data_IF_273825752599
#
_entry.id   IF_273825752599
#
_cell.length_a   1.000
_cell.length_b   1.000
_cell.length_c   1.000
_cell.angle_alpha   90.00
_cell.angle_beta   90.00
_cell.angle_gamma   90.00
#
_symmetry.space_group_name_H-M   'P 1'
#
loop_
_entity.id
_entity.type
_entity.pdbx_description
1 polymer ?
#
# COMPACT_ATOMS: atom_id res chain seq x y z
N UNK A 1 -1.23 76.38 -25.62
CA UNK A 1 -1.75 75.57 -24.28
C UNK A 1 -2.88 74.47 -24.55
N UNK A 2 -1.67 73.12 -24.88
CA UNK A 2 -2.46 72.11 -25.51
C UNK A 2 -2.20 70.78 -24.57
N UNK A 3 -3.80 70.59 -24.20
CA UNK A 3 -3.81 69.57 -23.05
C UNK A 3 -4.08 68.39 -23.47
N UNK A 4 -2.81 67.33 -23.08
CA UNK A 4 -2.47 65.91 -23.07
C UNK A 4 -3.72 65.32 -22.90
N UNK A 5 -4.46 64.81 -23.00
CA UNK A 5 -5.32 63.72 -23.31
C UNK A 5 -4.45 62.36 -22.70
N UNK A 6 -3.96 62.12 -21.94
CA UNK A 6 -3.03 60.41 -21.47
C UNK A 6 -4.72 59.66 -21.81
N UNK A 7 -4.19 58.81 -22.93
CA UNK A 7 -5.13 57.92 -23.25
C UNK A 7 -4.78 56.59 -21.80
N UNK A 8 -6.30 56.87 -21.27
CA UNK A 8 -6.27 55.01 -20.30
C UNK A 8 -6.35 54.22 -21.42
N UNK A 9 -5.58 53.24 -21.48
CA UNK A 9 -5.59 52.11 -21.91
C UNK A 9 -7.31 50.92 -21.27
N UNK A 10 -8.21 51.27 -21.77
CA UNK A 10 -9.28 50.64 -20.95
C UNK A 10 -9.35 49.44 -21.39
N UNK A 11 -8.83 48.31 -20.72
CA UNK A 11 -9.15 46.91 -21.38
C UNK A 11 -10.19 46.75 -21.55
N UNK A 12 -10.27 46.18 -23.07
CA UNK A 12 -11.81 45.94 -23.88
C UNK A 12 -12.58 45.15 -23.30
N UNK A 13 -13.80 45.06 -23.32
CA UNK A 13 -14.99 44.05 -22.50
C UNK A 13 -14.55 42.58 -22.73
N UNK A 14 -13.78 42.68 -24.08
CA UNK A 14 -13.73 41.62 -24.37
C UNK A 14 -12.38 40.73 -23.74
N UNK A 15 -11.85 40.99 -23.20
CA UNK A 15 -10.50 40.65 -23.07
C UNK A 15 -10.62 40.45 -21.55
N UNK A 16 -11.76 41.27 -20.48
CA UNK A 16 -11.79 40.86 -19.49
C UNK A 16 -13.06 40.05 -19.33
N UNK A 17 -13.97 39.51 -20.56
CA UNK A 17 -14.76 38.67 -20.15
C UNK A 17 -13.99 36.86 -20.15
N UNK A 18 -12.60 37.20 -21.68
CA UNK A 18 -12.02 36.27 -21.68
C UNK A 18 -11.19 35.49 -20.32
N UNK A 19 -10.46 36.84 -19.72
CA UNK A 19 -10.12 36.61 -18.37
C UNK A 19 -10.71 36.17 -17.45
N UNK A 20 -11.77 36.21 -17.28
CA UNK A 20 -12.79 35.73 -16.36
C UNK A 20 -12.90 34.06 -16.66
N UNK A 21 -13.30 33.85 -17.31
CA UNK A 21 -13.47 32.29 -18.33
C UNK A 21 -11.85 31.39 -18.21
N UNK A 22 -11.05 32.12 -18.39
CA UNK A 22 -9.98 31.49 -18.03
C UNK A 22 -9.86 31.21 -17.07
N UNK A 23 -9.79 32.13 -15.84
CA UNK A 23 -9.78 31.72 -14.61
C UNK A 23 -10.68 30.68 -14.22
N UNK A 24 -11.98 30.76 -14.27
CA UNK A 24 -13.02 29.65 -14.05
C UNK A 24 -12.51 28.62 -14.54
N UNK A 25 -11.62 28.66 -15.93
CA UNK A 25 -11.24 27.08 -16.45
C UNK A 25 -10.37 26.47 -15.50
N UNK A 26 -9.32 27.38 -14.95
CA UNK A 26 -8.35 26.70 -14.81
C UNK A 26 -8.28 26.40 -13.40
N UNK A 27 -9.36 27.31 -12.40
CA UNK A 27 -9.42 26.34 -10.95
C UNK A 27 -10.42 25.17 -11.49
N UNK A 28 -11.32 25.10 -12.64
CA UNK A 28 -12.07 23.84 -12.45
C UNK A 28 -10.99 23.03 -13.18
N UNK A 29 -9.66 22.53 -13.83
CA UNK A 29 -8.92 21.87 -13.90
C UNK A 29 -7.96 21.65 -13.18
N UNK A 30 -7.36 22.71 -12.01
CA UNK A 30 -6.74 22.43 -11.00
C UNK A 30 -7.76 21.56 -9.70
N UNK A 31 -9.04 21.72 -9.71
CA UNK A 31 -9.84 21.25 -8.86
C UNK A 31 -9.83 19.61 -9.19
N UNK A 32 -10.02 19.37 -10.67
CA UNK A 32 -9.89 18.34 -11.00
C UNK A 32 -8.21 17.12 -10.98
N UNK A 33 -7.69 18.08 -11.16
CA UNK A 33 -6.52 17.61 -11.16
C UNK A 33 -5.71 16.84 -9.61
N UNK A 34 -6.24 17.92 -8.65
CA UNK A 34 -6.08 17.60 -7.73
C UNK A 34 -6.44 15.95 -7.08
N UNK A 35 -8.06 16.03 -7.34
CA UNK A 35 -9.09 15.22 -6.72
C UNK A 35 -8.74 13.67 -8.19
N UNK A 36 -7.83 13.47 -9.05
CA UNK A 36 -7.48 12.36 -9.60
C UNK A 36 -5.44 12.26 -8.99
N UNK A 37 -4.84 12.87 -9.14
CA UNK A 37 -3.66 12.59 -8.36
C UNK A 37 -3.90 11.99 -6.91
N UNK A 38 -4.62 13.10 -6.12
CA UNK A 38 -5.53 12.27 -4.96
C UNK A 38 -5.60 10.49 -4.79
N UNK A 39 -6.93 10.41 -6.02
CA UNK A 39 -7.34 9.44 -5.96
C UNK A 39 -6.24 8.22 -6.35
N UNK A 40 -5.48 8.78 -7.49
CA UNK A 40 -4.88 7.39 -7.92
C UNK A 40 -3.58 7.15 -6.85
N UNK A 41 -2.74 7.97 -5.80
CA UNK A 41 -2.32 7.93 -4.58
C UNK A 41 -2.74 6.88 -3.96
N UNK A 42 -3.83 7.33 -3.19
CA UNK A 42 -4.58 6.57 -2.62
C UNK A 42 -5.13 4.96 -3.19
N UNK A 43 -5.72 4.83 -4.17
CA UNK A 43 -5.89 3.27 -5.09
C UNK A 43 -4.45 2.92 -4.99
N UNK A 44 -3.34 3.53 -5.25
CA UNK A 44 -1.78 2.12 -5.51
C UNK A 44 -1.47 2.21 -4.16
N UNK A 45 -1.89 3.01 -3.17
CA UNK A 45 -1.66 2.51 -1.99
C UNK A 45 -1.90 1.47 -1.41
N UNK A 46 -3.64 1.67 -1.56
CA UNK A 46 -3.88 0.24 -0.97
C UNK A 46 -3.73 -1.16 -1.90
N UNK A 47 -4.02 -0.82 -3.13
CA UNK A 47 -3.17 -2.19 -4.12
C UNK A 47 -2.02 -2.97 -3.08
N UNK A 48 -1.12 -1.81 -3.24
CA UNK A 48 0.66 -2.56 -2.75
C UNK A 48 0.21 -3.30 -1.33
N UNK A 49 -0.47 -1.99 -0.16
CA UNK A 49 -1.00 -3.35 0.80
C UNK A 49 -1.67 -4.35 0.53
N UNK A 50 -2.77 -4.86 -0.16
CA UNK A 50 -3.74 -5.53 -0.10
C UNK A 50 -2.46 -6.58 -0.39
N UNK A 51 -1.33 -6.48 -1.58
CA UNK A 51 -0.63 -7.04 -2.14
C UNK A 51 0.07 -8.19 -0.95
N UNK A 52 0.96 -6.84 -0.06
CA UNK A 52 1.59 -6.91 1.10
C UNK A 52 1.26 -8.26 1.77
N UNK A 53 0.06 -8.16 2.11
CA UNK A 53 -1.23 -8.92 2.85
C UNK A 53 -1.17 -10.18 2.69
N UNK A 54 -1.69 -10.21 0.79
CA UNK A 54 -1.87 -11.62 0.42
C UNK A 54 -0.36 -12.44 0.54
N UNK A 55 0.51 -11.69 0.59
CA UNK A 55 1.74 -12.43 0.91
C UNK A 55 2.01 -13.30 2.01
N UNK A 56 1.94 -12.12 3.04
CA UNK A 56 1.54 -12.78 4.26
C UNK A 56 0.83 -13.84 4.12
N UNK A 57 0.07 -14.13 3.77
CA UNK A 57 -0.84 -14.88 4.01
C UNK A 57 -0.06 -16.34 3.12
N UNK A 58 0.06 -16.20 2.36
CA UNK A 58 0.93 -17.07 1.40
C UNK A 58 2.03 -17.58 2.51
N UNK A 59 2.99 -16.79 2.79
CA UNK A 59 4.11 -17.49 3.40
C UNK A 59 3.37 -18.03 4.47
N UNK A 60 2.37 -17.96 5.27
CA UNK A 60 1.94 -18.24 6.40
C UNK A 60 1.43 -19.49 5.97
N UNK A 61 0.64 -19.84 5.31
CA UNK A 61 0.33 -21.17 4.16
C UNK A 61 1.28 -22.28 3.74
N UNK A 62 2.20 -21.46 3.12
CA UNK A 62 3.22 -22.74 2.74
C UNK A 62 4.09 -23.36 4.04
N UNK A 63 4.37 -22.31 4.68
CA UNK A 63 4.71 -22.94 6.43
C UNK A 63 4.22 -24.08 7.18
N UNK A 64 2.78 -24.09 6.89
CA UNK A 64 1.98 -24.69 7.50
C UNK A 64 2.09 -25.80 6.70
N UNK A 65 1.87 -25.69 5.33
CA UNK A 65 2.09 -26.70 4.48
C UNK A 65 3.35 -27.22 4.87
N UNK A 66 4.85 -26.93 4.65
CA UNK A 66 5.79 -27.67 4.86
C UNK A 66 5.64 -28.34 6.06
N UNK A 67 5.42 -27.99 7.23
CA UNK A 67 5.06 -28.58 8.78
C UNK A 67 4.15 -29.82 8.70
N UNK A 68 3.08 -29.66 7.67
CA UNK A 68 2.82 -30.84 7.55
C UNK A 68 2.77 -32.07 6.84
N UNK A 69 3.43 -31.84 5.65
CA UNK A 69 4.38 -32.59 4.69
C UNK A 69 5.65 -33.15 5.37
N UNK A 70 6.43 -32.77 6.46
CA UNK A 70 7.57 -33.17 7.55
C UNK A 70 6.50 -33.94 8.21
N UNK A 71 5.84 -33.81 8.81
CA UNK A 71 4.97 -34.72 9.51
C UNK A 71 4.96 -35.86 9.43
N UNK A 72 4.28 -35.88 7.80
CA UNK A 72 3.81 -37.00 7.09
C UNK A 72 4.85 -37.69 6.36
N UNK A 73 6.18 -36.65 6.39
CA UNK A 73 7.45 -37.41 5.64
C UNK A 73 8.14 -38.97 6.70
N UNK A 74 7.91 -37.57 7.85
CA UNK A 74 8.82 -38.83 9.32
C UNK A 74 8.31 -39.54 9.64
N UNK A 75 6.45 -39.54 9.43
CA UNK A 75 5.48 -40.89 10.37
C UNK A 75 6.18 -42.11 9.20
N UNK A 76 5.77 -41.67 7.45
CA UNK A 76 5.76 -42.65 6.26
C UNK A 76 7.07 -42.17 5.40
N UNK A 77 8.35 -42.84 5.42
CA UNK A 77 9.30 -42.19 4.53
C UNK A 77 9.13 -42.81 3.38
N UNK A 78 8.48 -42.27 2.40
CA UNK A 78 7.78 -43.02 1.17
C UNK A 78 8.22 -41.41 -0.07
N UNK A 79 8.78 -42.06 -0.84
CA UNK A 79 8.91 -41.29 -2.24
C UNK A 79 8.06 -40.11 -2.36
N UNK A 80 6.53 -40.85 -2.39
CA UNK A 80 5.74 -39.68 -2.37
C UNK A 80 5.95 -38.78 -1.77
N UNK A 81 5.89 -39.05 -0.02
CA UNK A 81 5.94 -38.29 1.13
C UNK A 81 6.78 -37.49 1.03
N UNK A 82 8.16 -37.85 0.63
CA UNK A 82 9.55 -36.95 -0.27
C UNK A 82 9.45 -35.38 -0.91
N UNK A 83 8.47 -36.40 -2.20
CA UNK A 83 8.45 -35.48 -3.42
C UNK A 83 7.61 -34.21 -2.89
N UNK A 84 6.26 -34.53 -1.77
CA UNK A 84 5.36 -33.59 -1.29
C UNK A 84 6.26 -32.75 -0.15
N UNK A 85 7.17 -33.11 0.68
CA UNK A 85 7.65 -32.54 1.23
C UNK A 85 8.58 -31.21 0.62
N UNK A 86 9.59 -32.39 -0.39
CA UNK A 86 10.24 -31.42 -1.41
C UNK A 86 9.77 -29.99 -1.80
N UNK A 87 8.26 -30.76 -2.66
CA UNK A 87 7.79 -29.45 -3.31
C UNK A 87 7.55 -28.07 -1.64
N UNK A 88 6.82 -28.83 -0.41
CA UNK A 88 6.23 -27.59 0.25
C UNK A 88 7.44 -26.64 0.71
N UNK A 89 8.92 -27.32 1.04
CA UNK A 89 10.06 -26.54 0.95
C UNK A 89 10.47 -25.74 -0.02
N UNK A 90 10.48 -25.92 -1.05
CA UNK A 90 10.29 -24.85 -2.09
C UNK A 90 9.33 -23.97 -2.22
N UNK A 91 8.10 -24.05 -1.74
CA UNK A 91 7.02 -23.34 -1.99
C UNK A 91 7.40 -22.10 -0.80
N UNK A 92 7.86 -22.87 0.49
CA UNK A 92 8.02 -21.94 1.56
C UNK A 92 9.11 -21.14 1.16
N UNK A 93 10.46 -21.21 0.32
CA UNK A 93 11.42 -20.86 0.21
C UNK A 93 10.63 -19.73 -0.76
N UNK A 94 10.11 -19.80 -1.63
CA UNK A 94 10.15 -18.82 -3.11
C UNK A 94 8.97 -18.18 -1.93
N UNK A 95 7.93 -18.58 -1.50
CA UNK A 95 7.01 -17.22 -0.59
C UNK A 95 8.10 -16.53 0.41
N UNK A 96 8.40 -16.70 1.10
CA UNK A 96 9.82 -16.34 2.04
C UNK A 96 10.54 -14.93 1.29
N UNK A 97 11.15 -15.39 0.28
CA UNK A 97 11.91 -14.88 -0.54
C UNK A 97 11.38 -13.56 -1.71
N UNK A 98 9.99 -14.01 -1.41
CA UNK A 98 9.10 -12.71 -2.36
C UNK A 98 8.72 -11.77 -1.05
N UNK A 99 8.80 -11.92 0.06
CA UNK A 99 8.81 -10.42 1.02
C UNK A 99 9.63 -9.41 0.83
N UNK A 100 8.78 -8.22 0.62
CA UNK A 100 9.26 -6.90 0.75
C UNK A 100 10.27 -7.05 1.23
N UNK A 101 12.18 -6.41 1.49
CA UNK A 101 12.56 -6.63 2.73
C UNK A 101 13.45 -5.08 1.95
N UNK A 102 12.91 -3.89 1.84
CA UNK A 102 13.46 -2.49 1.84
C UNK A 102 12.76 -2.02 3.01
N UNK A 103 13.17 -1.35 4.32
CA UNK A 103 13.57 -0.81 5.12
C UNK A 103 12.68 0.85 4.83
N UNK A 104 12.97 1.57 3.91
CA UNK A 104 12.67 2.66 3.07
C UNK A 104 10.95 2.26 2.84
N UNK A 105 10.68 1.21 2.11
CA UNK A 105 9.28 0.91 1.97
C UNK A 105 8.17 0.75 2.94
N UNK A 106 8.79 -0.32 3.58
CA UNK A 106 7.83 -1.23 4.55
C UNK A 106 7.92 -0.52 5.88
N UNK A 107 9.13 0.14 6.25
CA UNK A 107 9.10 0.60 7.83
C UNK A 107 9.51 -0.16 8.70
N UNK A 108 10.50 0.46 9.86
CA UNK A 108 11.15 -0.49 10.88
C UNK A 108 10.65 -1.60 11.14
N UNK A 109 9.28 -1.15 11.45
CA UNK A 109 8.63 -2.52 12.66
C UNK A 109 8.46 -3.80 11.52
N UNK A 110 7.88 -3.83 10.34
CA UNK A 110 7.68 -4.84 9.52
C UNK A 110 8.89 -5.03 8.83
N UNK A 111 10.09 -4.59 8.41
CA UNK A 111 11.77 -4.95 8.20
C UNK A 111 12.24 -6.01 9.39
N UNK A 112 12.09 -5.18 10.50
CA UNK A 112 12.10 -6.20 12.14
C UNK A 112 11.50 -7.54 12.33
N UNK A 113 10.46 -7.81 11.58
CA UNK A 113 9.37 -9.04 12.29
C UNK A 113 9.78 -9.60 10.54
N UNK A 114 9.96 -9.40 9.63
CA UNK A 114 10.61 -9.92 8.51
C UNK A 114 12.09 -10.60 8.31
N UNK A 115 12.37 -9.74 9.07
CA UNK A 115 14.14 -10.05 9.08
C UNK A 115 14.08 -11.33 10.36
N UNK A 116 13.46 -11.42 11.29
CA UNK A 116 13.13 -12.12 12.13
C UNK A 116 12.76 -13.35 11.77
N UNK A 117 11.83 -13.45 11.20
CA UNK A 117 11.01 -14.95 10.23
C UNK A 117 12.07 -15.38 9.21
N UNK A 118 13.01 -14.65 8.13
CA UNK A 118 13.70 -15.16 7.29
C UNK A 118 15.53 -15.59 8.29
N UNK A 119 15.27 -14.77 9.34
CA UNK A 119 16.69 -15.64 10.06
C UNK A 119 16.11 -16.73 10.87
N UNK A 120 14.94 -16.66 11.30
CA UNK A 120 14.66 -17.73 11.93
C UNK A 120 13.92 -19.48 11.24
N UNK A 121 13.76 -18.68 9.85
CA UNK A 121 13.30 -20.11 8.55
C UNK A 121 14.98 -20.74 8.28
N UNK A 122 15.79 -19.62 8.46
CA UNK A 122 16.99 -20.55 8.13
C UNK A 122 17.54 -21.38 9.08
N UNK A 123 17.21 -20.66 10.62
CA UNK A 123 17.99 -21.50 11.73
C UNK A 123 17.40 -22.59 11.40
N UNK A 124 16.10 -22.79 11.21
CA UNK A 124 14.78 -24.48 10.96
C UNK A 124 15.65 -24.59 9.95
N UNK A 125 15.81 -24.24 9.05
CA UNK A 125 16.33 -25.31 7.89
C UNK A 125 17.85 -25.72 8.22
N UNK A 126 18.48 -25.38 8.97
CA UNK A 126 20.08 -26.45 9.05
C UNK A 126 19.59 -26.94 10.16
N UNK A 127 18.56 -26.78 11.34
CA UNK A 127 18.07 -27.90 12.28
C UNK A 127 17.26 -29.49 11.74
N UNK A 128 16.57 -28.82 10.98
CA UNK A 128 15.70 -29.51 10.10
C UNK A 128 16.63 -30.69 9.19
N UNK A 129 17.74 -29.98 8.88
CA UNK A 129 18.12 -30.82 7.78
C UNK A 129 19.53 -32.25 8.49
N UNK A 130 19.58 -31.71 9.63
CA UNK A 130 20.51 -32.27 10.15
C UNK A 130 19.82 -33.34 10.74
N UNK A 131 18.63 -33.19 11.31
CA UNK A 131 17.56 -34.03 11.83
C UNK A 131 16.84 -35.20 10.47
N UNK A 132 16.65 -34.87 9.89
CA UNK A 132 17.04 -35.30 8.47
C UNK A 132 17.74 -36.81 8.28
N UNK A 133 18.93 -36.44 8.43
CA UNK A 133 20.69 -37.44 8.45
C UNK A 133 20.57 -38.25 9.73
N UNK A 134 19.53 -38.11 10.88
CA UNK A 134 20.01 -38.55 12.05
C UNK A 134 19.44 -40.37 11.71
N UNK A 135 19.72 -41.32 11.89
CA UNK A 135 18.98 -42.63 12.13
C UNK A 135 17.82 -42.59 13.03
N UNK A 136 16.60 -43.47 12.57
CA UNK A 136 15.88 -43.17 13.38
C UNK A 136 15.80 -44.16 14.88
N UNK A 137 17.19 -44.98 14.73
CA UNK A 137 17.63 -45.57 16.15
C UNK A 137 18.81 -44.70 17.03
N UNK A 138 18.95 -43.37 16.60
CA UNK A 138 19.38 -42.40 17.49
C UNK A 138 18.83 -42.29 19.08
N UNK A 139 19.85 -42.20 19.94
CA UNK A 139 19.24 -41.67 20.89
C UNK A 139 18.69 -40.47 21.40
N UNK A 140 19.27 -39.70 20.31
CA UNK A 140 19.03 -38.31 19.86
C UNK A 140 17.93 -37.67 19.39
N UNK A 141 17.08 -38.93 18.44
CA UNK A 141 16.49 -38.99 17.36
C UNK A 141 14.91 -38.53 17.93
N UNK A 142 14.23 -38.70 19.07
CA UNK A 142 13.07 -37.97 19.45
C UNK A 142 13.19 -36.96 20.14
N UNK A 143 14.20 -36.81 20.52
CA UNK A 143 14.92 -35.05 20.98
C UNK A 143 15.19 -33.97 19.61
N UNK A 144 15.69 -34.24 18.93
CA UNK A 144 15.88 -33.53 18.05
C UNK A 144 14.61 -33.49 17.11
N UNK A 145 13.84 -34.53 16.90
CA UNK A 145 12.34 -33.96 16.30
C UNK A 145 11.62 -33.15 17.12
N UNK A 146 11.48 -33.26 18.46
CA UNK A 146 10.75 -31.72 19.74
C UNK A 146 11.33 -30.86 18.83
N UNK A 147 12.89 -30.83 18.86
CA UNK A 147 13.21 -29.20 18.74
C UNK A 147 13.01 -29.01 17.46
N UNK A 148 12.97 -29.70 16.25
CA UNK A 148 12.28 -28.95 14.97
C UNK A 148 10.95 -28.67 14.86
N UNK A 149 10.14 -29.60 15.51
CA UNK A 149 8.19 -29.24 15.64
C UNK A 149 8.43 -27.67 16.57
N UNK A 150 9.46 -27.68 17.26
CA UNK A 150 9.26 -26.26 18.41
C UNK A 150 9.56 -25.17 17.63
N UNK A 151 10.65 -25.40 17.03
CA UNK A 151 11.20 -24.03 15.40
C UNK A 151 10.20 -23.95 14.44
N UNK A 152 9.11 -25.00 13.71
CA UNK A 152 8.18 -24.92 13.05
C UNK A 152 6.82 -23.80 13.74
N UNK A 153 7.12 -24.10 14.82
CA UNK A 153 6.01 -23.32 15.98
C UNK A 153 6.52 -22.29 16.13
N UNK A 154 7.81 -21.50 16.37
CA UNK A 154 8.24 -20.24 16.39
C UNK A 154 8.02 -19.50 15.09
N UNK A 155 8.13 -20.24 14.07
CA UNK A 155 8.10 -19.64 12.51
C UNK A 155 6.27 -19.21 12.35
N UNK A 156 5.71 -20.46 12.67
CA UNK A 156 4.31 -19.98 12.03
C UNK A 156 4.06 -18.49 13.39
N UNK A 157 4.53 -18.56 14.77
CA UNK A 157 4.89 -16.98 15.39
C UNK A 157 4.86 -16.11 14.95
N UNK A 158 6.30 -16.01 14.20
CA UNK A 158 6.88 -15.17 13.34
C UNK A 158 6.10 -14.72 12.29
N UNK A 159 5.46 -14.94 11.39
CA UNK A 159 4.69 -15.40 10.37
C UNK A 159 3.61 -14.44 11.01
N UNK A 160 2.97 -15.05 11.98
CA UNK A 160 1.57 -14.24 12.24
C UNK A 160 1.80 -12.83 12.66
N UNK A 161 2.99 -12.86 13.59
CA UNK A 161 3.58 -11.40 13.88
C UNK A 161 4.02 -10.36 12.63
N UNK A 162 4.41 -10.86 11.53
CA UNK A 162 4.37 -10.32 10.77
C UNK A 162 2.96 -9.64 10.27
N UNK A 163 1.89 -10.60 9.82
CA UNK A 163 0.88 -10.08 9.43
C UNK A 163 -0.28 -9.41 10.07
N UNK A 164 0.27 -9.49 11.45
CA UNK A 164 -0.30 -8.17 12.15
C UNK A 164 0.21 -7.00 12.27
N UNK A 165 1.75 -6.92 12.21
CA UNK A 165 2.70 -4.86 11.89
C UNK A 165 1.87 -5.05 10.37
N UNK A 166 1.35 -5.65 9.48
CA UNK A 166 1.32 -5.91 8.03
C UNK A 166 -0.28 -4.97 8.07
N UNK A 167 -0.83 -5.56 9.17
CA UNK A 167 -2.67 -4.98 9.51
C UNK A 167 -2.50 -4.11 9.94
N UNK A 168 -1.64 -3.54 11.28
CA UNK A 168 -1.53 -2.42 11.49
C UNK A 168 -0.85 -1.37 10.78
N UNK A 169 -0.02 -1.61 10.18
CA UNK A 169 0.38 -1.05 8.82
C UNK A 169 -1.14 -0.18 8.09
N UNK A 170 -1.88 -1.16 7.66
CA UNK A 170 -2.85 -1.08 6.83
C UNK A 170 -3.56 -0.21 7.26
N UNK A 171 -4.26 -0.30 8.92
CA UNK A 171 -5.45 0.38 9.55
C UNK A 171 -5.15 1.72 9.73
N UNK A 172 -3.55 2.36 10.12
CA UNK A 172 -2.93 3.59 10.13
C UNK A 172 -2.76 4.13 8.93
N UNK A 173 -2.98 3.70 7.71
CA UNK A 173 -2.82 4.36 6.42
C UNK A 173 -4.54 4.52 6.39
N UNK A 174 -5.41 3.27 6.17
CA UNK A 174 -6.68 3.70 6.45
C UNK A 174 -6.94 4.83 7.07
N UNK A 175 -7.03 4.73 8.46
CA UNK A 175 -7.18 5.92 9.32
C UNK A 175 -6.52 7.48 8.80
N UNK A 176 -5.58 7.49 8.17
CA UNK A 176 -4.80 8.20 7.55
C UNK A 176 -5.69 9.25 6.47
N UNK A 177 -5.91 7.87 5.20
CA UNK A 177 -6.94 8.42 4.44
C UNK A 177 -7.60 8.95 4.75
N UNK A 178 -8.65 8.31 5.39
CA UNK A 178 -10.10 8.52 6.24
C UNK A 178 -10.03 9.44 6.67
N UNK A 179 -9.14 10.35 7.58
CA UNK A 179 -9.22 11.59 7.87
C UNK A 179 -8.91 12.88 6.70
N UNK A 180 -7.94 12.54 5.54
CA UNK A 180 -7.98 13.19 4.36
C UNK A 180 -8.89 13.06 3.67
N UNK A 181 -9.62 11.93 3.26
CA UNK A 181 -11.03 12.31 2.33
C UNK A 181 -12.22 13.10 3.03
N UNK A 182 -12.30 12.72 4.85
CA UNK A 182 -13.16 13.90 5.31
C UNK A 182 -13.10 15.36 4.85
N UNK A 183 -12.02 16.21 4.73
CA UNK A 183 -11.78 17.38 4.47
C UNK A 183 -11.51 17.73 3.06
N UNK A 184 -11.98 16.37 1.99
CA UNK A 184 -12.02 16.84 0.87
C UNK A 184 -13.77 17.32 -0.02
N UNK A 185 -14.46 16.79 0.81
CA UNK A 185 -15.32 17.87 0.52
C UNK A 185 -15.70 19.02 0.86
N UNK A 186 -15.08 19.77 1.92
CA UNK A 186 -14.52 21.32 2.18
C UNK A 186 -13.91 21.64 1.37
N UNK A 187 -13.17 20.96 0.83
CA UNK A 187 -12.19 21.74 -0.46
C UNK A 187 -13.49 21.88 -1.47
N UNK A 188 -13.80 20.76 -2.02
CA UNK A 188 -14.81 20.86 -3.33
C UNK A 188 -15.95 22.01 -3.04
N UNK A 189 -16.33 21.92 -1.93
CA UNK A 189 -17.16 22.96 -1.48
C UNK A 189 -16.47 24.11 -1.50
N UNK A 190 -15.23 24.82 -1.23
CA UNK A 190 -14.71 26.12 -1.05
C UNK A 190 -14.47 26.39 -2.45
N UNK A 191 -13.96 25.52 -3.55
CA UNK A 191 -13.83 25.43 -4.87
C UNK A 191 -15.09 25.83 -5.58
N UNK A 192 -15.97 25.49 -5.18
CA UNK A 192 -17.48 25.66 -6.08
C UNK A 192 -18.04 26.87 -5.82
N UNK A 193 -17.93 27.28 -4.29
CA UNK A 193 -18.25 28.42 -3.93
C UNK A 193 -17.35 29.63 -4.78
N UNK A 194 -16.18 29.39 -4.89
CA UNK A 194 -15.29 30.24 -5.97
C UNK A 194 -15.61 30.56 -6.97
N UNK A 195 -15.78 29.56 -7.70
CA UNK A 195 -16.39 29.04 -9.10
C UNK A 195 -17.66 30.05 -9.11
N UNK A 196 -18.42 30.01 -8.11
CA UNK A 196 -19.65 30.66 -8.13
C UNK A 196 -20.00 31.68 -7.93
N UNK A 197 -18.73 32.66 -7.29
CA UNK A 197 -18.50 34.26 -7.05
C UNK A 197 -17.77 34.44 -7.84
N UNK A 198 -16.94 33.89 -9.05
CA UNK A 198 -16.48 34.25 -10.11
C UNK A 198 -17.49 34.53 -11.28
N UNK A 199 -18.33 33.14 -11.00
CA UNK A 199 -19.52 33.19 -12.21
C UNK A 199 -20.73 34.50 -12.36
N UNK A 200 -21.11 34.62 -10.81
CA UNK A 200 -21.43 36.03 -10.74
C UNK A 200 -21.07 37.38 -10.51
N UNK A 201 -19.80 37.56 -10.70
CA UNK A 201 -18.84 38.39 -10.72
C UNK A 201 -19.04 38.93 -11.86
N UNK A 202 -19.09 37.85 -13.29
CA UNK A 202 -18.26 37.61 -14.93
C UNK A 202 -20.40 38.25 -15.14
N UNK A 203 -21.25 37.41 -14.53
CA UNK A 203 -23.00 38.12 -15.14
C UNK A 203 -22.74 39.65 -14.90
N UNK A 204 -22.47 40.02 -13.44
CA UNK A 204 -22.58 41.49 -13.40
C UNK A 204 -21.68 42.21 -14.07
N UNK A 205 -20.45 42.08 -14.41
CA UNK A 205 -19.73 42.86 -15.40
C UNK A 205 -20.54 42.98 -16.48
N UNK A 206 -20.76 42.04 -17.36
CA UNK A 206 -21.27 41.58 -18.54
C UNK A 206 -23.02 42.37 -18.33
N UNK A 207 -23.67 42.23 -17.67
CA UNK A 207 -24.98 43.14 -17.32
C UNK A 207 -25.11 44.41 -17.42
N UNK A 208 -23.74 45.13 -16.44
CA UNK A 208 -23.69 46.44 -16.45
C UNK A 208 -22.82 46.66 -17.93
N UNK A 209 -22.05 45.62 -18.56
CA UNK A 209 -21.63 46.36 -20.18
C UNK A 209 -22.63 45.95 -21.05
N UNK A 210 -23.40 45.40 -21.00
CA UNK A 210 -24.40 45.53 -21.98
C UNK A 210 -25.45 46.18 -21.78
N UNK A 211 -26.42 46.22 -20.67
CA UNK A 211 -27.59 46.54 -20.77
C UNK A 211 -27.98 48.30 -20.09
N UNK A 212 -26.60 48.37 -19.71
CA UNK A 212 -27.28 50.03 -19.44
C UNK A 212 -26.60 50.92 -20.69
N UNK A 213 -26.11 50.74 -21.54
CA UNK A 213 -26.12 51.14 -22.82
C UNK A 213 -27.27 51.58 -24.07
N UNK A 214 -28.18 50.72 -23.42
CA UNK A 214 -29.71 51.03 -23.86
C UNK A 214 -30.19 51.81 -23.39
#
# INVERSE_FOLDING_TARGET
MARNKTAQGGISLRSRVTAWLAAILLVTMLSTGIATVAGQWTVRSFDTLLADNALCYTVQNALKDETQAFARYVRQPTSETEQAYTAACTASEQSLAALPFDYARIGEERYARTWNLLQGYAGYRQERDAFLQLSPSAVTYIEQMYHVIALQDYLAEYALRLTQATLEQENALYSSTAAHIRHLPWLYLGLFLTAAVLMLLLIRVLSRAVVRPL
#
